data_IF_955587733386
#
_entry.id   IF_955587733386
#
_cell.length_a   1.000
_cell.length_b   1.000
_cell.length_c   1.000
_cell.angle_alpha   90.00
_cell.angle_beta   90.00
_cell.angle_gamma   90.00
#
_symmetry.space_group_name_H-M   'P 1'
#
loop_
_entity.id
_entity.type
_entity.pdbx_description
1 polymer ?
#
# COMPACT_ATOMS: atom_id res chain seq x y z
N UNK A 1 0.08 20.80 16.18
CA UNK A 1 -0.60 21.16 14.93
C UNK A 1 0.21 20.90 13.56
N UNK A 2 0.11 19.88 13.03
CA UNK A 2 0.99 20.08 11.72
C UNK A 2 0.65 21.36 10.37
N UNK A 3 -0.32 21.40 10.65
CA UNK A 3 -1.14 23.00 9.20
C UNK A 3 0.04 24.16 10.05
N UNK A 4 0.41 24.19 11.19
CA UNK A 4 1.31 25.54 11.47
C UNK A 4 2.66 25.29 10.86
N UNK A 5 3.08 23.99 10.79
CA UNK A 5 4.47 23.79 9.89
C UNK A 5 4.73 24.80 8.57
N UNK A 6 5.79 25.66 8.63
CA UNK A 6 5.99 26.23 7.37
C UNK A 6 6.07 25.84 6.17
N UNK A 7 4.92 25.55 4.91
CA UNK A 7 5.32 24.91 4.14
C UNK A 7 4.37 23.58 3.67
N UNK A 8 4.02 23.20 4.91
CA UNK A 8 3.06 21.86 5.12
C UNK A 8 2.06 22.25 4.04
N UNK A 9 1.23 21.83 2.55
CA UNK A 9 0.48 21.82 2.47
C UNK A 9 -0.62 20.97 2.76
N UNK A 10 -2.17 21.06 3.58
CA UNK A 10 -2.99 20.48 4.39
C UNK A 10 -3.53 19.30 3.14
N UNK A 11 -3.76 19.25 1.67
CA UNK A 11 -4.31 18.66 0.67
C UNK A 11 -2.86 17.39 0.99
N UNK A 12 -1.59 17.69 0.78
CA UNK A 12 -1.11 16.15 1.47
C UNK A 12 -1.32 15.38 2.10
N UNK A 13 -2.69 15.53 3.30
CA UNK A 13 -2.63 14.75 4.03
C UNK A 13 -4.57 14.44 3.80
N UNK A 14 -5.12 14.95 2.75
CA UNK A 14 -6.48 14.82 2.07
C UNK A 14 -6.35 14.25 0.80
N UNK A 15 -6.64 14.57 -0.44
CA UNK A 15 -6.91 14.50 -1.72
C UNK A 15 -5.50 13.66 -2.43
N UNK A 16 -4.16 14.36 -1.78
CA UNK A 16 -3.03 14.54 -2.50
C UNK A 16 -1.90 13.53 -1.69
N UNK A 17 -2.88 12.45 -0.86
CA UNK A 17 -1.81 11.65 0.05
C UNK A 17 -0.99 10.76 -0.42
N UNK A 18 -1.50 10.25 -2.06
CA UNK A 18 -0.20 9.41 -2.91
C UNK A 18 0.02 10.14 -4.17
N UNK A 19 0.14 11.50 -4.31
CA UNK A 19 0.60 12.48 -5.08
C UNK A 19 1.80 12.11 -5.49
N UNK A 20 2.44 12.44 -6.75
CA UNK A 20 3.44 12.22 -7.09
C UNK A 20 4.88 12.79 -6.13
N UNK A 21 4.87 13.94 -5.62
CA UNK A 21 5.86 14.42 -4.78
C UNK A 21 5.83 13.62 -3.36
N UNK A 22 4.47 13.01 -3.09
CA UNK A 22 4.37 12.34 -1.36
C UNK A 22 5.29 11.17 -1.88
N UNK A 23 5.55 10.16 -2.63
CA UNK A 23 5.49 9.00 -3.43
C UNK A 23 7.41 9.37 -3.76
N UNK A 24 7.57 10.80 -4.48
CA UNK A 24 8.98 10.73 -4.29
C UNK A 24 9.91 10.89 -3.38
N UNK A 25 9.20 11.84 -2.29
CA UNK A 25 9.25 12.20 -0.85
C UNK A 25 9.78 10.70 -0.21
N UNK A 26 8.84 9.96 -0.06
CA UNK A 26 8.66 8.55 0.50
C UNK A 26 10.08 7.64 -0.11
N UNK A 27 10.58 7.75 -1.49
CA UNK A 27 11.59 6.73 -2.13
C UNK A 27 13.07 7.97 -1.30
N UNK A 28 12.94 9.39 -1.49
CA UNK A 28 13.72 9.78 -0.85
C UNK A 28 14.66 9.40 0.28
N UNK A 29 13.47 9.54 1.30
CA UNK A 29 13.55 9.08 2.74
C UNK A 29 13.92 7.45 3.20
N UNK A 30 13.53 6.44 1.67
CA UNK A 30 14.20 4.67 2.42
C UNK A 30 15.59 5.12 1.35
N UNK A 31 15.99 5.90 0.44
CA UNK A 31 17.19 6.05 -0.25
C UNK A 31 18.20 6.87 0.50
N UNK A 32 18.07 7.62 1.59
CA UNK A 32 18.59 8.12 2.51
C UNK A 32 19.17 7.12 3.37
N UNK A 33 18.35 6.27 4.18
CA UNK A 33 18.53 5.26 4.84
C UNK A 33 19.19 4.18 3.88
N UNK A 34 19.25 3.67 2.62
CA UNK A 34 20.04 2.61 2.33
C UNK A 34 21.17 3.07 1.80
N UNK A 35 21.63 4.13 2.03
CA UNK A 35 22.65 5.21 1.21
C UNK A 35 24.19 4.26 1.68
N UNK A 36 24.42 3.66 3.36
CA UNK A 36 25.33 2.95 3.72
C UNK A 36 25.20 1.40 3.81
N UNK A 37 24.18 1.19 3.22
CA UNK A 37 23.83 0.13 3.47
C UNK A 37 24.32 -1.17 1.96
N UNK A 38 25.00 -2.25 2.15
CA UNK A 38 25.53 -2.98 1.34
C UNK A 38 24.07 -3.18 -0.12
N UNK A 39 24.31 -3.58 -1.21
CA UNK A 39 23.20 -3.94 -2.03
C UNK A 39 22.15 -5.05 -1.51
N UNK A 40 20.94 -4.01 -1.13
CA UNK A 40 19.78 -4.83 -0.38
C UNK A 40 18.44 -5.21 -0.98
N UNK A 41 17.65 -5.74 -0.88
CA UNK A 41 16.28 -5.90 -1.68
C UNK A 41 15.73 -5.56 -0.38
N UNK A 42 14.27 -5.16 -0.53
CA UNK A 42 13.30 -4.58 -0.26
C UNK A 42 12.48 -5.06 0.26
N UNK A 43 11.33 -5.24 1.27
CA UNK A 43 10.47 -5.66 1.62
C UNK A 43 9.49 -4.52 1.98
N UNK A 44 8.45 -4.19 1.36
CA UNK A 44 7.69 -3.24 2.02
C UNK A 44 6.37 -3.78 2.63
N UNK A 45 5.92 -2.79 3.51
CA UNK A 45 4.81 -3.87 4.38
C UNK A 45 4.08 -2.38 4.63
N UNK A 46 2.78 -2.40 4.40
CA UNK A 46 2.04 -1.19 5.02
C UNK A 46 0.36 -1.60 5.08
N UNK A 47 -0.52 -0.82 5.82
CA UNK A 47 -1.04 -1.04 6.87
C UNK A 47 -2.04 0.34 5.97
N UNK A 48 -3.30 -0.10 5.52
CA UNK A 48 -4.28 0.88 5.02
C UNK A 48 -3.85 1.76 3.92
N UNK A 49 -3.74 3.26 3.82
CA UNK A 49 -3.23 4.26 3.33
C UNK A 49 -2.07 3.83 3.19
N UNK A 50 -1.09 3.70 4.43
CA UNK A 50 0.80 3.19 4.36
C UNK A 50 0.56 1.82 3.21
N UNK A 51 -0.58 0.68 2.83
CA UNK A 51 -0.29 0.10 2.04
C UNK A 51 -0.52 0.53 0.58
N UNK A 52 -1.61 1.41 0.17
CA UNK A 52 -1.73 2.00 -0.93
C UNK A 52 -0.31 2.62 -1.54
N UNK A 53 0.30 3.81 -0.40
CA UNK A 53 1.69 4.49 -0.70
C UNK A 53 2.55 3.42 -1.09
N UNK A 54 2.70 2.21 0.14
CA UNK A 54 4.00 1.08 -0.53
C UNK A 54 3.76 0.45 -1.41
N UNK A 55 2.46 0.41 -2.02
CA UNK A 55 2.39 -0.63 -3.72
C UNK A 55 2.85 0.65 -4.86
N UNK A 56 2.40 2.21 -4.18
CA UNK A 56 3.14 2.92 -5.23
C UNK A 56 4.56 3.38 -5.43
N UNK A 57 4.89 3.53 -4.06
CA UNK A 57 6.98 3.32 -4.39
C UNK A 57 6.94 1.87 -4.70
N UNK A 58 6.84 0.54 -4.57
CA UNK A 58 7.49 -0.75 -4.79
C UNK A 58 6.79 -0.29 -7.04
N UNK A 59 6.25 0.14 -7.57
CA UNK A 59 6.29 0.56 -9.06
C UNK A 59 7.04 1.37 -9.26
N UNK A 60 7.75 2.24 -8.56
CA UNK A 60 8.85 2.98 -9.00
C UNK A 60 10.09 2.46 -8.67
N UNK A 61 10.25 1.12 -8.23
CA UNK A 61 11.81 1.02 -7.59
C UNK A 61 11.96 -0.30 -8.07
N UNK A 62 12.99 -1.07 -8.53
CA UNK A 62 13.41 -1.95 -9.16
C UNK A 62 14.54 -3.29 -8.10
N UNK A 63 14.26 -2.73 -6.44
CA UNK A 63 15.35 -2.95 -5.41
C UNK A 63 14.25 -3.98 -4.73
N UNK A 64 12.43 -3.96 -4.75
CA UNK A 64 11.69 -4.50 -3.75
C UNK A 64 11.37 -5.72 -4.30
N UNK A 65 11.26 -7.17 -3.51
CA UNK A 65 11.64 -8.41 -3.39
C UNK A 65 9.68 -8.40 -3.39
N UNK A 66 9.37 -8.26 -1.65
CA UNK A 66 8.48 -8.59 -1.52
C UNK A 66 7.46 -7.11 -1.34
N UNK A 67 6.42 -7.14 -1.52
CA UNK A 67 5.42 -6.39 -1.14
C UNK A 67 4.09 -7.06 0.11
N UNK A 68 3.90 -6.21 1.18
CA UNK A 68 2.66 -7.39 1.83
C UNK A 68 2.08 -5.81 2.22
N UNK A 69 0.60 -5.65 1.69
CA UNK A 69 -0.32 -4.92 2.41
C UNK A 69 -1.39 -5.42 3.45
N UNK A 70 -1.87 -4.81 4.32
CA UNK A 70 -3.06 -5.13 5.16
C UNK A 70 -4.55 -4.38 5.11
N UNK A 71 -5.18 -4.76 4.77
CA UNK A 71 -6.64 -3.92 4.92
C UNK A 71 -5.79 -2.05 4.09
N UNK A 72 -5.48 -2.82 2.79
CA UNK A 72 -5.40 -1.59 2.17
C UNK A 72 -5.89 -1.11 0.83
N UNK A 73 -6.34 0.03 0.17
CA UNK A 73 -7.19 0.47 -1.09
C UNK A 73 -6.28 0.05 -1.97
N UNK A 74 -6.24 -1.19 -2.78
CA UNK A 74 -5.62 -0.71 -4.17
C UNK A 74 -6.28 -0.33 -5.47
N UNK A 75 -7.38 0.16 -5.34
CA UNK A 75 -8.17 0.87 -6.02
C UNK A 75 -8.46 1.69 -5.36
N UNK A 76 -8.04 2.99 -5.17
CA UNK A 76 -8.40 4.38 -4.40
C UNK A 76 -10.31 4.86 -5.08
N UNK A 77 -10.23 3.92 -6.44
CA UNK A 77 -11.45 4.88 -7.31
C UNK A 77 -12.61 3.81 -6.64
N UNK A 78 -12.19 2.73 -6.53
CA UNK A 78 -13.29 1.59 -6.31
C UNK A 78 -13.62 1.87 -4.75
N UNK A 79 -12.84 2.00 -4.15
CA UNK A 79 -12.77 1.91 -2.38
C UNK A 79 -13.64 3.70 -2.35
N UNK A 80 -13.30 4.27 -2.78
CA UNK A 80 -14.15 5.79 -2.73
C UNK A 80 -15.47 5.81 -2.71
N UNK A 81 -15.80 5.35 -4.22
CA UNK A 81 -17.01 4.38 -4.40
C UNK A 81 -17.46 3.85 -3.33
N UNK A 82 -17.33 2.42 -3.38
CA UNK A 82 -17.80 1.66 -2.01
C UNK A 82 -18.48 2.04 -0.82
N UNK A 83 -17.28 3.12 -0.29
CA UNK A 83 -17.33 4.24 1.03
C UNK A 83 -18.38 5.04 0.36
N UNK A 84 -18.67 5.99 -0.58
CA UNK A 84 -19.87 6.64 -0.81
C UNK A 84 -18.71 8.37 -0.77
N UNK A 85 -17.71 8.21 -0.42
CA UNK A 85 -16.31 8.92 -0.13
C UNK A 85 -16.04 10.02 -1.40
N UNK A 86 -16.03 11.13 -1.19
CA UNK A 86 -14.88 12.09 -2.26
C UNK A 86 -13.56 11.17 -3.01
N UNK A 87 -13.78 11.15 -4.49
CA UNK A 87 -12.30 10.42 -4.81
C UNK A 87 -11.46 11.33 -4.63
N UNK A 88 -9.90 10.81 -4.32
CA UNK A 88 -8.95 11.18 -4.73
C UNK A 88 -7.98 11.71 -5.86
N UNK A 89 -8.55 12.71 -6.44
CA UNK A 89 -8.20 13.31 -7.70
C UNK A 89 -7.13 13.73 -8.39
N UNK A 90 -6.41 14.21 -6.81
CA UNK A 90 -4.78 14.27 -7.01
C UNK A 90 -3.36 13.46 -6.46
N UNK A 91 -4.33 12.24 -6.59
CA UNK A 91 -3.65 10.93 -5.86
C UNK A 91 -3.37 10.22 -7.16
N UNK A 92 -2.17 9.35 -7.00
CA UNK A 92 -2.12 7.89 -7.58
C UNK A 92 -2.95 7.24 -7.22
N UNK A 93 -3.10 6.38 -8.49
CA UNK A 93 -4.24 4.79 -8.12
C UNK A 93 -3.50 3.96 -8.31
N UNK A 94 -3.43 3.18 -7.23
CA UNK A 94 -2.55 1.47 -7.69
C UNK A 94 -3.03 0.86 -9.11
N UNK A 95 -4.27 1.21 -9.41
CA UNK A 95 -5.06 0.23 -10.31
C UNK A 95 -4.98 0.74 -11.65
N UNK A 96 -4.38 2.20 -11.57
CA UNK A 96 -3.87 2.32 -12.76
C UNK A 96 -3.20 1.49 -13.88
N UNK A 97 -3.58 1.12 -14.72
CA UNK A 97 -2.36 0.33 -15.76
C UNK A 97 -1.49 0.72 -16.38
N UNK A 98 -0.73 2.02 -16.09
CA UNK A 98 0.48 2.27 -16.60
C UNK A 98 0.84 2.50 -15.30
N UNK A 99 0.75 2.10 -14.30
CA UNK A 99 1.37 1.29 -12.86
C UNK A 99 1.59 0.18 -13.03
N UNK A 100 2.77 -0.51 -12.95
CA UNK A 100 3.20 -2.03 -13.02
C UNK A 100 4.32 -2.58 -11.96
N UNK A 101 3.96 -3.69 -11.31
CA UNK A 101 4.63 -4.22 -10.32
C UNK A 101 5.11 -5.54 -11.01
N UNK A 102 6.06 -5.02 -12.13
CA UNK A 102 6.85 -6.33 -12.41
C UNK A 102 7.89 -7.14 -11.70
N UNK A 103 7.42 -8.50 -11.86
CA UNK A 103 8.45 -9.61 -10.66
C UNK A 103 8.51 -9.13 -9.53
N UNK A 104 7.31 -8.15 -8.64
CA UNK A 104 7.30 -8.35 -7.35
C UNK A 104 6.41 -9.61 -7.12
N UNK A 105 6.54 -10.17 -5.79
CA UNK A 105 5.76 -10.59 -5.17
C UNK A 105 4.94 -10.09 -4.19
N UNK A 106 3.48 -10.18 -4.37
CA UNK A 106 2.49 -9.82 -3.64
C UNK A 106 1.69 -10.49 -2.60
N UNK A 107 1.56 -10.12 -1.32
CA UNK A 107 0.49 -10.64 -0.39
C UNK A 107 -0.23 -9.42 0.10
N UNK A 108 -1.32 -9.61 -0.13
CA UNK A 108 -2.59 -8.69 0.35
C UNK A 108 -3.22 -8.93 1.53
N UNK A 109 -3.60 -8.73 2.16
CA UNK A 109 -4.37 -9.20 3.65
C UNK A 109 -5.83 -8.05 3.42
N UNK A 110 -6.83 -8.90 3.43
CA UNK A 110 -8.65 -8.07 3.93
C UNK A 110 -8.82 -8.61 4.85
N UNK A 111 -9.41 -7.88 5.94
CA UNK A 111 -10.41 -8.31 6.93
C UNK A 111 -11.68 -8.74 6.50
N UNK A 112 -12.25 -9.74 6.58
CA UNK A 112 -13.63 -10.36 6.33
C UNK A 112 -14.60 -9.20 7.26
N UNK A 113 -14.29 -8.61 8.41
CA UNK A 113 -15.58 -7.22 9.02
C UNK A 113 -15.18 -6.14 8.99
N UNK A 114 -13.85 -6.28 7.69
CA UNK A 114 -13.38 -4.59 7.59
C UNK A 114 -14.77 -4.04 6.98
N UNK A 115 -15.03 -2.67 7.40
CA UNK A 115 -16.11 -2.00 7.12
C UNK A 115 -15.44 -0.76 6.19
N UNK A 116 -13.98 -0.65 6.33
CA UNK A 116 -13.77 0.58 5.51
C UNK A 116 -12.74 0.23 4.53
N UNK A 117 -12.28 -1.28 4.19
CA UNK A 117 -11.45 -1.65 3.03
C UNK A 117 -12.45 -2.89 2.67
N UNK A 118 -13.05 -3.09 1.57
CA UNK A 118 -14.00 -4.20 1.66
C UNK A 118 -12.81 -4.92 0.63
N UNK A 119 -12.92 -6.05 0.32
CA UNK A 119 -12.67 -7.00 -0.33
C UNK A 119 -12.58 -6.58 -2.00
N UNK A 120 -14.13 -5.82 -2.27
CA UNK A 120 -14.33 -5.13 -3.59
C UNK A 120 -13.76 -3.86 -3.67
N UNK A 121 -12.87 -3.32 -2.88
CA UNK A 121 -11.98 -2.27 -3.25
C UNK A 121 -10.35 -2.51 -3.84
N UNK A 122 -10.60 -4.12 -4.15
CA UNK A 122 -9.22 -4.42 -5.00
C UNK A 122 -9.43 -4.02 -6.23
N UNK A 123 -11.10 -3.84 -6.70
CA UNK A 123 -11.12 -3.71 -8.30
C UNK A 123 -10.34 -4.05 -9.25
N UNK A 124 -9.76 -3.32 -10.00
CA UNK A 124 -9.23 -3.73 -11.24
C UNK A 124 -7.65 -3.86 -10.68
N UNK A 125 -7.17 -3.66 -9.63
CA UNK A 125 -5.82 -3.78 -9.27
C UNK A 125 -5.00 -5.30 -9.76
N UNK A 126 -6.04 -6.25 -9.42
CA UNK A 126 -5.59 -8.07 -9.76
C UNK A 126 -5.23 -8.20 -11.41
N UNK A 127 -5.10 -7.16 -12.04
CA UNK A 127 -5.24 -7.44 -13.18
C UNK A 127 -3.86 -7.27 -14.01
N UNK A 128 -2.41 -6.65 -12.52
CA UNK A 128 -1.28 -6.25 -12.68
C UNK A 128 -0.83 -7.24 -12.67
N UNK A 129 -0.32 -8.39 -11.91
CA UNK A 129 -0.03 -9.14 -11.70
C UNK A 129 -0.10 -10.98 -11.22
N UNK A 130 0.12 -11.80 -11.88
CA UNK A 130 0.77 -13.18 -11.92
C UNK A 130 1.03 -13.65 -10.09
N UNK A 131 1.77 -12.70 -9.57
CA UNK A 131 2.15 -13.05 -8.41
C UNK A 131 1.98 -12.78 -7.25
N UNK A 132 0.79 -11.94 -7.54
CA UNK A 132 -0.24 -11.64 -6.24
C UNK A 132 -1.14 -12.89 -5.46
N UNK A 133 -0.86 -12.41 -4.25
CA UNK A 133 -2.21 -13.04 -3.78
C UNK A 133 -3.24 -12.24 -2.46
N UNK A 134 -4.06 -13.16 -2.58
CA UNK A 134 -5.05 -11.82 -1.96
C UNK A 134 -5.55 -12.60 -1.11
N UNK A 135 -5.71 -12.77 0.57
CA UNK A 135 -6.11 -13.48 1.33
C UNK A 135 -6.95 -12.86 2.40
N UNK A 136 -8.02 -13.36 2.79
CA UNK A 136 -9.63 -12.89 3.53
C UNK A 136 -8.97 -13.37 4.50
N UNK A 137 -8.90 -12.99 5.96
CA UNK A 137 -8.38 -13.27 7.39
C UNK A 137 -9.82 -13.30 8.08
N UNK A 138 -10.67 -14.04 8.45
CA UNK A 138 -11.94 -13.99 9.42
C UNK A 138 -11.09 -13.64 10.57
N UNK A 139 -12.65 -12.89 11.14
CA UNK A 139 -12.70 -12.13 12.31
C UNK A 139 -11.51 -10.70 12.61
N UNK A 140 -10.81 -10.49 11.12
CA UNK A 140 -10.26 -8.93 11.21
C UNK A 140 -11.41 -7.75 10.66
N UNK A 141 -11.24 -7.13 11.66
CA UNK A 141 -11.57 -5.40 11.15
C UNK A 141 -10.57 -4.65 10.43
N UNK A 142 -11.03 -3.62 10.19
CA UNK A 142 -10.10 -2.49 9.34
C UNK A 142 -8.88 -2.03 10.79
N UNK A 143 -8.59 -2.52 11.52
CA UNK A 143 -7.72 -2.07 13.26
C UNK A 143 -7.66 -2.93 13.86
N UNK A 144 -8.48 -3.96 14.34
CA UNK A 144 -8.05 -5.13 15.19
C UNK A 144 -7.18 -5.92 14.47
N UNK A 145 -6.29 -6.57 15.35
CA UNK A 145 -5.70 -8.10 15.25
C UNK A 145 -4.07 -7.75 14.28
N UNK A 146 -4.34 -7.17 13.52
CA UNK A 146 -3.32 -6.86 12.57
C UNK A 146 -1.81 -7.04 12.96
N UNK A 147 -1.24 -6.13 13.94
CA UNK A 147 -0.31 -6.34 14.63
C UNK A 147 -0.46 -7.73 15.65
N UNK A 148 -0.91 -7.58 16.48
CA UNK A 148 -0.77 -9.05 17.42
C UNK A 148 -0.60 -10.24 16.25
N UNK A 149 -1.14 -10.56 15.00
CA UNK A 149 -1.22 -11.62 14.35
C UNK A 149 0.26 -11.44 13.71
N UNK A 150 0.57 -10.32 13.33
CA UNK A 150 1.46 -10.36 12.27
C UNK A 150 2.92 -11.49 12.05
N UNK A 151 3.29 -12.41 13.05
CA UNK A 151 4.15 -13.16 12.71
C UNK A 151 3.66 -14.80 12.20
N UNK A 152 2.20 -14.57 12.41
CA UNK A 152 1.30 -15.35 11.62
C UNK A 152 1.15 -15.23 10.26
N UNK A 153 0.39 -13.82 10.01
CA UNK A 153 1.04 -12.70 8.20
C UNK A 153 1.88 -12.71 8.10
N UNK A 154 2.82 -12.96 8.47
CA UNK A 154 4.38 -12.81 8.32
C UNK A 154 4.79 -13.97 7.38
N UNK A 155 4.33 -15.47 7.74
CA UNK A 155 4.80 -16.73 7.19
C UNK A 155 3.33 -16.92 6.00
N UNK A 156 2.51 -16.14 6.43
CA UNK A 156 1.81 -16.93 5.13
C UNK A 156 1.80 -15.79 4.02
N UNK A 157 2.93 -14.78 3.94
CA UNK A 157 3.08 -13.88 3.18
C UNK A 157 4.23 -13.98 2.26
N UNK A 158 4.28 -13.49 1.35
CA UNK A 158 5.45 -13.61 0.32
C UNK A 158 7.18 -13.09 0.65
N UNK A 159 6.99 -12.30 2.32
CA UNK A 159 8.57 -12.63 3.33
C UNK A 159 8.75 -13.99 4.09
N UNK A 160 7.87 -14.98 3.88
CA UNK A 160 8.49 -16.03 3.85
C UNK A 160 9.21 -16.81 3.39
N UNK A 161 9.31 -16.61 1.92
CA UNK A 161 9.70 -17.26 1.11
C UNK A 161 11.00 -16.75 0.75
N UNK A 162 12.13 -17.55 1.39
CA UNK A 162 13.89 -17.42 1.25
C UNK A 162 14.20 -17.79 -0.15
#
# INVERSE_FOLDING_TARGET
>A
DISQIKGCDPSMWADKRFSSPVIQLSNDAIDKVLRDLPAVQLNLVGHSGGGTLATLIASTRNDVRCLVTLASPLDISAWARTLSVAPLFLSKNPADPNIQLKNIRQTHFFGENDAIVKKESIGNYRNFSNKTDFIVISGFDHTKAWADQWAILQKKSCLALN
#
